data_IF_381853770210
#
_entry.id   IF_381853770210
#
_cell.length_a   1.000
_cell.length_b   1.000
_cell.length_c   1.000
_cell.angle_alpha   90.00
_cell.angle_beta   90.00
_cell.angle_gamma   90.00
#
_symmetry.space_group_name_H-M   'P 1'
#
loop_
_entity.id
_entity.type
_entity.pdbx_description
1 polymer ?
#
# COMPACT_ATOMS: atom_id res chain seq x y z
N UNK A 1 -9.48 1.31 1.90
CA UNK A 1 -9.21 -0.20 2.15
C UNK A 1 -9.44 -0.97 3.90
N UNK A 2 -9.15 -0.33 4.69
CA UNK A 2 -9.36 -0.99 6.46
C UNK A 2 -11.20 -0.42 6.56
N UNK A 3 -11.90 0.58 6.01
CA UNK A 3 -12.73 0.59 6.53
C UNK A 3 -13.86 0.02 5.05
N UNK A 4 -13.21 -0.15 4.06
CA UNK A 4 -13.89 -0.87 2.92
C UNK A 4 -14.26 -2.32 3.39
N UNK A 5 -13.46 -2.74 3.92
CA UNK A 5 -13.21 -4.71 4.48
C UNK A 5 -14.27 -4.76 5.71
N UNK A 6 -14.64 -3.82 6.20
CA UNK A 6 -15.55 -3.46 7.49
C UNK A 6 -17.06 -3.53 6.81
N UNK A 7 -17.05 -2.50 5.90
CA UNK A 7 -18.22 -2.51 5.43
C UNK A 7 -18.96 -3.77 4.42
N UNK A 8 -17.70 -4.51 4.02
CA UNK A 8 -17.98 -5.35 3.23
C UNK A 8 -18.24 -7.02 4.18
N UNK A 9 -17.69 -6.54 5.09
CA UNK A 9 -18.16 -7.84 6.20
C UNK A 9 -19.44 -7.16 6.88
N UNK A 10 -19.81 -6.50 6.81
CA UNK A 10 -20.96 -5.91 7.16
C UNK A 10 -22.17 -6.54 6.50
N UNK A 11 -21.75 -6.24 5.13
CA UNK A 11 -22.92 -6.68 3.93
C UNK A 11 -23.19 -8.03 3.97
N UNK A 12 -21.94 -8.80 4.11
CA UNK A 12 -22.01 -10.16 4.31
C UNK A 12 -22.75 -10.45 5.13
N UNK A 13 -22.35 -10.27 6.70
CA UNK A 13 -23.31 -10.56 7.77
C UNK A 13 -25.03 -10.40 7.55
N UNK A 14 -25.35 -9.19 6.75
CA UNK A 14 -26.72 -8.41 6.59
C UNK A 14 -27.49 -9.58 5.68
N UNK A 15 -26.41 -9.93 4.60
CA UNK A 15 -26.80 -10.63 3.30
C UNK A 15 -27.21 -11.87 4.10
N UNK A 16 -26.18 -12.74 4.80
CA UNK A 16 -26.42 -13.85 5.62
C UNK A 16 -28.11 -14.46 6.36
N UNK A 17 -27.84 -12.83 7.05
CA UNK A 17 -29.19 -12.82 8.27
C UNK A 17 -30.32 -12.72 7.40
N UNK A 18 -30.69 -12.31 6.10
CA UNK A 18 -31.89 -12.10 4.97
C UNK A 18 -32.09 -13.14 4.44
N UNK A 19 -31.04 -13.84 4.52
CA UNK A 19 -31.33 -15.28 3.81
C UNK A 19 -31.86 -16.24 4.57
N UNK A 20 -31.25 -16.40 6.01
CA UNK A 20 -31.90 -17.22 6.84
C UNK A 20 -33.09 -16.58 7.01
N UNK A 21 -33.91 -15.47 7.21
CA UNK A 21 -35.43 -15.03 7.58
C UNK A 21 -36.34 -15.17 6.41
N UNK A 22 -35.53 -15.35 4.91
CA UNK A 22 -36.55 -15.60 3.88
C UNK A 22 -37.71 -16.60 3.80
N UNK A 23 -38.77 -16.59 3.66
CA UNK A 23 -39.59 -17.50 3.46
C UNK A 23 -39.62 -17.92 1.95
N UNK A 24 -39.04 -16.54 0.98
CA UNK A 24 -39.71 -16.81 -0.19
C UNK A 24 -38.40 -17.57 -1.09
N UNK A 25 -38.34 -18.65 -1.26
CA UNK A 25 -37.59 -19.38 -2.53
C UNK A 25 -36.91 -18.80 -2.99
N UNK A 26 -37.73 -18.20 -4.44
CA UNK A 26 -37.06 -17.67 -5.75
C UNK A 26 -36.28 -16.43 -5.09
N UNK A 27 -36.41 -15.34 -3.55
CA UNK A 27 -35.91 -14.55 -3.57
C UNK A 27 -34.83 -14.44 -2.54
N UNK A 28 -34.86 -16.33 -1.95
CA UNK A 28 -33.43 -16.52 -0.85
C UNK A 28 -32.77 -17.01 -2.05
N UNK A 29 -32.85 -17.74 -2.99
CA UNK A 29 -32.09 -17.78 -4.00
C UNK A 29 -31.72 -17.02 -5.14
N UNK A 30 -32.12 -15.96 -5.47
CA UNK A 30 -31.99 -14.48 -5.63
C UNK A 30 -30.56 -14.09 -4.35
N UNK A 31 -31.00 -13.92 -3.29
CA UNK A 31 -30.24 -13.56 -2.46
C UNK A 31 -28.73 -14.56 -2.30
N UNK A 32 -28.59 -15.77 -2.03
CA UNK A 32 -27.69 -16.85 -2.50
C UNK A 32 -26.33 -16.68 -3.23
N UNK A 33 -26.75 -16.10 -4.40
CA UNK A 33 -26.15 -15.82 -5.65
C UNK A 33 -25.62 -14.51 -5.48
N UNK A 34 -25.54 -13.72 -4.51
CA UNK A 34 -24.85 -12.31 -4.52
C UNK A 34 -23.96 -12.52 -3.23
N UNK A 35 -23.87 -13.79 -2.83
CA UNK A 35 -23.17 -14.12 -1.55
C UNK A 35 -21.37 -14.28 -2.14
N UNK A 36 -21.40 -14.87 -3.30
CA UNK A 36 -19.66 -15.32 -4.08
C UNK A 36 -19.07 -13.88 -4.48
N UNK A 37 -20.17 -12.57 -4.70
CA UNK A 37 -19.34 -11.54 -4.90
C UNK A 37 -19.33 -10.49 -3.94
N UNK A 38 -19.81 -10.80 -2.71
CA UNK A 38 -19.21 -10.63 -1.31
C UNK A 38 -17.57 -11.06 -1.03
N UNK A 39 -18.25 -12.14 -1.28
CA UNK A 39 -16.44 -13.16 -0.85
C UNK A 39 -15.40 -12.63 -1.92
N UNK A 40 -15.88 -12.42 -3.14
CA UNK A 40 -14.83 -12.68 -4.24
C UNK A 40 -14.42 -11.00 -4.27
N UNK A 41 -14.95 -9.34 -3.81
CA UNK A 41 -14.94 -8.12 -3.54
C UNK A 41 -13.72 -8.66 -1.97
N UNK A 42 -14.59 -9.03 -1.21
CA UNK A 42 -13.32 -9.37 0.08
C UNK A 42 -11.75 -9.91 0.27
N UNK A 43 -12.51 -11.00 -1.06
CA UNK A 43 -11.12 -11.48 -1.14
C UNK A 43 -9.76 -10.46 -1.75
N UNK A 44 -10.11 -9.90 -3.27
CA UNK A 44 -9.14 -8.70 -3.88
C UNK A 44 -9.23 -7.43 -2.71
N UNK A 45 -9.54 -7.03 -1.88
CA UNK A 45 -9.70 -6.54 -0.72
C UNK A 45 -8.43 -6.31 0.10
N UNK A 46 -8.59 -7.70 0.83
CA UNK A 46 -7.48 -8.60 1.38
C UNK A 46 -6.27 -8.41 0.64
N UNK A 47 -5.65 -8.78 -0.76
CA UNK A 47 -4.79 -9.12 -1.44
C UNK A 47 -4.34 -7.90 -2.08
N UNK A 48 -4.84 -6.72 -1.92
CA UNK A 48 -4.73 -5.09 -2.44
C UNK A 48 -3.97 -4.70 -1.42
N UNK A 49 -4.45 -4.95 -0.13
CA UNK A 49 -3.81 -4.36 1.40
C UNK A 49 -2.44 -4.98 1.68
N UNK A 50 -2.48 -6.30 1.39
CA UNK A 50 -1.48 -7.00 1.46
C UNK A 50 -0.52 -6.38 0.82
N UNK A 51 -0.41 -6.18 -0.30
CA UNK A 51 0.01 -5.64 -1.32
C UNK A 51 1.07 -4.44 -0.85
N UNK A 52 -0.39 -3.36 -0.82
CA UNK A 52 0.10 -2.34 0.13
C UNK A 52 0.63 -1.89 0.88
N UNK A 53 0.82 -3.18 2.13
CA UNK A 53 1.70 -3.38 3.15
C UNK A 53 2.80 -3.96 3.02
N UNK A 54 2.74 -4.59 2.03
CA UNK A 54 4.00 -5.28 1.59
C UNK A 54 5.58 -4.18 1.26
N UNK A 55 4.69 -3.15 0.33
CA UNK A 55 5.60 -2.12 -0.45
C UNK A 55 5.79 -0.88 1.24
N UNK A 56 4.94 -0.93 1.93
CA UNK A 56 5.43 -0.38 3.32
C UNK A 56 6.31 -1.01 4.00
N UNK A 57 7.78 -1.00 3.85
CA UNK A 57 8.37 -1.74 5.00
C UNK A 57 8.20 -1.32 5.98
N UNK A 58 7.59 -2.05 7.15
CA UNK A 58 7.82 -1.19 8.18
C UNK A 58 8.98 -0.56 9.36
N UNK A 59 9.71 0.28 8.79
CA UNK A 59 10.47 1.30 9.02
C UNK A 59 10.35 1.52 10.62
N UNK A 60 10.85 0.47 10.94
CA UNK A 60 11.32 1.36 12.41
C UNK A 60 12.12 2.48 12.71
N UNK A 61 13.09 2.87 13.77
CA UNK A 61 13.73 3.98 13.82
C UNK A 61 15.12 3.40 13.83
N UNK A 62 14.96 1.67 14.22
CA UNK A 62 17.00 1.28 14.40
C UNK A 62 16.74 0.43 13.34
N UNK A 63 16.30 0.17 12.54
CA UNK A 63 16.45 -0.32 10.90
C UNK A 63 16.57 0.89 9.97
N UNK A 64 16.16 2.59 10.28
CA UNK A 64 16.58 3.82 9.46
C UNK A 64 17.77 3.85 10.05
N UNK A 65 18.40 3.73 11.51
CA UNK A 65 19.49 4.32 11.80
C UNK A 65 20.98 3.03 11.58
N UNK A 66 20.44 1.93 11.55
CA UNK A 66 21.23 0.58 10.78
C UNK A 66 21.65 0.95 9.28
N UNK A 67 20.68 1.35 8.58
CA UNK A 67 20.71 1.86 6.77
C UNK A 67 21.44 3.18 6.85
N UNK A 68 21.02 4.05 7.45
CA UNK A 68 21.65 5.09 7.28
C UNK A 68 23.19 5.29 7.44
N UNK A 69 23.34 4.39 8.53
CA UNK A 69 25.08 4.07 8.74
C UNK A 69 25.65 3.31 8.31
N UNK A 70 25.00 2.51 7.50
CA UNK A 70 25.49 1.51 6.46
C UNK A 70 25.64 2.27 5.24
N UNK A 71 24.83 3.39 4.63
CA UNK A 71 25.02 4.00 3.52
C UNK A 71 26.91 4.56 3.68
N UNK A 72 26.78 5.60 4.63
CA UNK A 72 28.25 6.40 5.28
C UNK A 72 29.15 5.40 5.08
N UNK A 73 29.42 4.13 5.11
CA UNK A 73 30.81 3.33 5.56
C UNK A 73 30.43 2.55 3.39
N UNK A 74 29.56 3.07 2.71
CA UNK A 74 30.18 2.29 1.19
C UNK A 74 30.99 3.55 0.30
N UNK A 75 31.94 2.66 -0.75
CA UNK A 75 32.46 3.25 -1.13
C UNK A 75 31.76 4.07 -2.64
N UNK A 76 32.27 5.66 -2.57
CA UNK A 76 31.62 6.73 -3.31
C UNK A 76 31.73 6.49 -4.49
N UNK A 77 32.85 5.39 -5.14
CA UNK A 77 33.29 5.33 -6.75
C UNK A 77 32.43 4.05 -7.17
N UNK A 78 32.09 3.50 -6.22
CA UNK A 78 30.89 2.35 -6.84
C UNK A 78 29.41 2.72 -7.42
N UNK A 79 29.22 2.69 -9.08
CA UNK A 79 28.50 3.64 -9.33
C UNK A 79 26.58 2.44 -9.11
N UNK A 80 26.81 1.37 -8.37
CA UNK A 80 25.91 0.77 -7.74
C UNK A 80 25.48 1.79 -6.42
N UNK A 81 26.11 2.04 -5.53
CA UNK A 81 26.30 2.83 -4.52
C UNK A 81 25.52 3.96 -4.66
N UNK A 82 26.10 4.68 -5.92
CA UNK A 82 25.79 6.24 -6.40
C UNK A 82 24.35 6.26 -6.87
N UNK A 83 23.97 5.40 -7.51
CA UNK A 83 22.89 5.34 -7.83
C UNK A 83 21.68 4.94 -6.51
N UNK A 84 21.70 4.11 -5.67
CA UNK A 84 21.70 3.86 -4.55
C UNK A 84 21.31 5.60 -3.30
N UNK A 85 22.39 6.08 -3.73
CA UNK A 85 22.42 7.28 -3.33
C UNK A 85 21.25 8.37 -3.78
N UNK A 86 21.31 8.33 -4.81
CA UNK A 86 20.26 9.18 -5.62
C UNK A 86 19.23 8.65 -5.53
N UNK A 87 18.93 7.37 -5.49
CA UNK A 87 17.11 7.18 -5.35
C UNK A 87 16.70 7.65 -3.94
N UNK A 88 17.94 7.45 -2.77
CA UNK A 88 17.66 7.59 -1.35
C UNK A 88 17.44 8.87 -1.35
N UNK A 89 18.00 9.96 -0.99
CA UNK A 89 18.08 11.38 -1.02
C UNK A 89 17.67 12.14 -1.89
N UNK A 90 17.94 12.04 -3.20
CA UNK A 90 16.61 13.17 -4.08
C UNK A 90 15.59 13.23 -4.86
N UNK A 91 14.91 13.97 -4.80
CA UNK A 91 13.34 13.92 -5.25
C UNK A 91 13.45 14.19 -6.45
N UNK A 92 13.99 15.41 -6.41
CA UNK A 92 13.77 15.99 -8.08
C UNK A 92 15.21 16.35 -8.70
N UNK A 93 15.32 16.72 -9.88
CA UNK A 93 16.40 17.59 -10.29
C UNK A 93 15.75 18.30 -11.58
N UNK A 94 16.61 19.30 -11.41
CA UNK A 94 15.96 20.69 -12.60
C UNK A 94 17.21 20.76 -13.58
N UNK A 95 17.53 20.33 -14.74
CA UNK A 95 18.50 21.05 -15.33
C UNK A 95 18.09 21.99 -16.49
N UNK A 96 18.78 23.33 -16.13
CA UNK A 96 18.67 24.93 -16.52
C UNK A 96 20.21 24.38 -17.86
N UNK A 97 20.15 25.49 -18.69
CA UNK A 97 21.22 25.94 -19.81
C UNK A 97 22.21 25.99 -18.77
N UNK A 98 22.26 27.13 -17.47
CA UNK A 98 23.63 27.37 -16.81
C UNK A 98 23.51 26.92 -15.44
N UNK A 99 22.53 25.99 -15.42
CA UNK A 99 22.75 25.21 -13.94
C UNK A 99 22.16 24.10 -13.56
N UNK A 100 22.03 23.71 -12.61
CA UNK A 100 21.63 22.50 -12.09
C UNK A 100 20.64 22.64 -10.25
N UNK A 101 19.74 22.22 -10.47
CA UNK A 101 18.88 22.48 -9.18
C UNK A 101 18.60 20.95 -8.18
N UNK A 102 19.14 20.56 -7.24
CA UNK A 102 18.76 19.07 -6.70
C UNK A 102 17.71 19.16 -5.47
N UNK A 103 16.57 18.96 -5.76
CA UNK A 103 15.71 18.87 -4.34
C UNK A 103 16.01 17.44 -3.39
N UNK A 104 16.26 17.29 -2.54
CA UNK A 104 16.84 16.29 -1.37
C UNK A 104 15.01 16.02 -0.86
N UNK A 105 15.21 14.83 -0.48
CA UNK A 105 13.84 14.29 0.12
C UNK A 105 13.98 14.55 1.84
N UNK A 106 14.95 15.23 1.99
CA UNK A 106 15.05 15.44 3.42
C UNK A 106 14.82 17.06 3.72
N UNK A 107 14.55 17.86 2.22
CA UNK A 107 14.51 19.67 2.37
C UNK A 107 12.47 19.44 2.57
N UNK A 108 12.55 19.71 3.41
CA UNK A 108 11.03 20.51 4.36
C UNK A 108 10.51 21.65 3.28
N UNK A 109 9.51 20.84 2.41
CA UNK A 109 8.86 22.16 1.79
C UNK A 109 7.96 22.75 2.55
N UNK A 110 8.71 24.51 2.74
CA UNK A 110 7.89 25.47 3.04
C UNK A 110 7.03 25.60 1.98
#
# INVERSE_FOLDING_TARGET
>A
MKTEISENERKHKNLINAIMECDIDSVRKSLYLEVPKLEQEYLQLKKEIALEEKSYLALTVPKVKFFLNDLKKRNINDIKYRKTLIRVFVNKIYLYDNRITIIFNSSDRL
#
